data_IF_655675125785
#
_entry.id   IF_655675125785
#
_cell.length_a   1.000
_cell.length_b   1.000
_cell.length_c   1.000
_cell.angle_alpha   90.00
_cell.angle_beta   90.00
_cell.angle_gamma   90.00
#
_symmetry.space_group_name_H-M   'P 1'
#
loop_
_entity.id
_entity.type
_entity.pdbx_description
1 polymer ?
#
# COMPACT_ATOMS: atom_id res chain seq x y z
N UNK A 1 -2.29 -5.28 36.39
CA UNK A 1 -2.04 -3.96 36.72
C UNK A 1 -2.55 -3.85 38.08
N UNK A 2 -1.25 -3.03 38.96
CA UNK A 2 -2.09 -2.12 40.30
C UNK A 2 -2.16 -0.93 39.43
N UNK A 3 -3.07 0.16 40.43
CA UNK A 3 -3.44 0.90 40.21
C UNK A 3 -2.66 2.31 40.54
N UNK A 4 -1.34 1.74 40.86
CA UNK A 4 -0.64 3.04 40.96
C UNK A 4 0.11 3.61 40.27
N UNK A 5 0.30 3.17 38.37
CA UNK A 5 1.22 3.99 37.49
C UNK A 5 0.69 4.57 36.18
N UNK A 6 -0.71 5.24 36.66
CA UNK A 6 -1.41 5.91 35.66
C UNK A 6 -1.43 7.02 35.94
N UNK A 7 0.15 7.91 35.35
CA UNK A 7 0.03 9.36 35.41
C UNK A 7 0.22 9.81 34.51
N UNK A 8 0.10 11.16 34.55
CA UNK A 8 0.30 12.03 32.75
C UNK A 8 1.57 11.58 32.63
N UNK A 9 2.77 10.99 32.72
CA UNK A 9 3.54 9.85 32.44
C UNK A 9 3.77 8.83 31.82
N UNK A 10 2.25 7.97 32.04
CA UNK A 10 1.84 6.94 31.24
C UNK A 10 0.92 7.22 29.90
N UNK A 11 0.43 8.76 29.86
CA UNK A 11 0.28 9.04 28.48
C UNK A 11 1.31 9.82 27.71
N UNK A 12 2.49 10.12 28.63
CA UNK A 12 3.75 10.91 27.47
C UNK A 12 4.30 9.48 27.15
N UNK A 13 4.21 8.13 27.76
CA UNK A 13 4.85 7.18 27.00
C UNK A 13 4.09 6.38 26.02
N UNK A 14 2.36 6.58 25.80
CA UNK A 14 1.60 5.90 25.07
C UNK A 14 1.61 7.15 23.86
N UNK A 15 2.19 8.25 24.06
CA UNK A 15 2.48 9.18 22.91
C UNK A 15 4.20 8.75 21.33
N UNK A 16 4.93 8.19 22.63
CA UNK A 16 6.37 7.94 22.00
C UNK A 16 6.12 6.68 21.14
N UNK A 17 4.84 5.57 21.83
CA UNK A 17 4.14 4.39 21.20
C UNK A 17 2.98 4.67 20.15
N UNK A 18 3.07 6.36 19.80
CA UNK A 18 2.35 6.47 18.83
C UNK A 18 2.63 6.86 17.60
N UNK A 19 4.04 7.63 17.67
CA UNK A 19 4.97 8.20 16.96
C UNK A 19 5.68 7.13 16.28
N UNK A 20 5.98 5.79 16.45
CA UNK A 20 6.89 4.81 16.08
C UNK A 20 6.31 4.47 14.96
N UNK A 21 5.00 4.15 15.05
CA UNK A 21 3.86 3.48 13.95
C UNK A 21 4.27 4.60 12.92
N UNK A 22 3.99 5.72 12.62
CA UNK A 22 3.88 6.65 11.72
C UNK A 22 4.74 6.47 11.20
N UNK A 23 6.08 6.72 11.85
CA UNK A 23 7.61 6.97 11.32
C UNK A 23 7.68 5.24 10.71
N UNK A 24 6.85 4.35 10.63
CA UNK A 24 7.15 2.89 9.95
C UNK A 24 6.53 2.98 8.47
N UNK A 25 5.30 4.21 8.31
CA UNK A 25 5.02 4.53 6.84
C UNK A 25 6.69 5.32 5.97
N UNK A 26 7.16 5.59 6.96
CA UNK A 26 8.19 6.45 5.91
C UNK A 26 9.70 4.87 5.56
N UNK A 27 10.17 4.92 4.85
CA UNK A 27 11.78 4.66 4.41
C UNK A 27 12.19 5.66 4.45
N UNK A 28 13.48 5.15 5.31
CA UNK A 28 14.68 6.12 5.66
C UNK A 28 15.54 5.11 4.94
N UNK A 29 16.59 5.98 4.21
CA UNK A 29 17.84 6.01 3.83
C UNK A 29 18.61 4.89 4.66
N UNK A 30 18.97 3.70 4.14
CA UNK A 30 19.96 3.15 4.78
C UNK A 30 20.96 3.72 5.24
N UNK A 31 21.71 4.02 6.55
CA UNK A 31 23.16 4.20 6.89
C UNK A 31 23.77 3.36 5.76
N UNK A 32 24.24 3.32 4.72
CA UNK A 32 25.54 2.75 4.05
C UNK A 32 26.54 3.56 4.07
N UNK A 33 27.39 3.68 4.22
CA UNK A 33 28.85 3.74 3.94
C UNK A 33 29.52 4.11 2.91
N UNK A 34 28.48 4.23 1.73
CA UNK A 34 28.90 4.78 0.44
C UNK A 34 28.10 5.92 0.07
N UNK A 35 29.31 6.97 -0.19
CA UNK A 35 28.97 8.16 -0.56
C UNK A 35 27.90 8.34 -1.94
N UNK A 36 26.48 8.42 -1.90
CA UNK A 36 26.09 8.47 -2.59
C UNK A 36 24.69 9.19 -1.41
N UNK A 37 25.02 11.28 -1.76
CA UNK A 37 24.30 12.26 -1.45
C UNK A 37 22.87 11.98 -1.30
N UNK A 38 21.88 11.43 -1.72
CA UNK A 38 20.47 11.20 -2.33
C UNK A 38 19.90 10.51 -2.14
N UNK A 39 19.81 9.96 -0.99
CA UNK A 39 19.10 8.93 -0.39
C UNK A 39 18.22 10.06 0.67
N UNK A 40 16.82 10.68 -0.17
CA UNK A 40 15.74 11.01 0.81
C UNK A 40 14.75 10.15 1.09
N UNK A 41 14.12 10.44 2.46
CA UNK A 41 12.41 9.52 2.99
C UNK A 41 11.97 9.61 1.93
N UNK A 42 11.39 8.50 1.66
CA UNK A 42 10.47 8.15 0.88
C UNK A 42 8.80 7.41 1.51
N UNK A 43 8.22 7.81 1.05
CA UNK A 43 6.85 6.89 1.39
C UNK A 43 6.93 5.17 1.33
N UNK A 44 6.52 4.48 2.20
CA UNK A 44 6.99 2.96 2.36
C UNK A 44 6.18 2.04 0.93
N UNK A 45 5.76 2.99 0.48
CA UNK A 45 4.90 2.42 -1.10
C UNK A 45 5.70 2.96 -2.21
N UNK A 46 6.24 3.71 -1.78
CA UNK A 46 6.98 4.58 -3.35
C UNK A 46 8.23 4.43 -3.52
N UNK A 47 8.33 3.24 -4.52
CA UNK A 47 9.65 2.43 -4.64
C UNK A 47 9.37 2.24 -6.30
N UNK A 48 10.88 1.71 -7.19
CA UNK A 48 10.88 1.14 -8.49
C UNK A 48 9.71 -0.09 -8.80
N UNK A 49 9.83 -0.64 -7.38
CA UNK A 49 8.94 -1.90 -7.92
C UNK A 49 7.28 -1.96 -7.93
N UNK A 50 6.97 -0.61 -7.73
CA UNK A 50 5.00 0.03 -8.06
C UNK A 50 4.92 -0.28 -9.62
N UNK A 51 6.15 0.60 -10.06
CA UNK A 51 6.14 1.33 -11.35
C UNK A 51 6.36 -0.14 -12.09
N UNK A 52 6.93 -0.78 -11.91
CA UNK A 52 7.60 -2.11 -12.47
C UNK A 52 6.16 -3.19 -12.82
N UNK A 53 5.42 -3.82 -11.82
CA UNK A 53 4.48 -3.99 -11.72
C UNK A 53 3.36 -3.46 -12.37
N UNK A 54 3.15 -2.07 -12.39
CA UNK A 54 2.09 -1.62 -12.63
C UNK A 54 2.35 -2.10 -14.54
N UNK A 55 3.63 -1.43 -15.09
CA UNK A 55 3.92 -1.38 -16.07
C UNK A 55 3.57 -2.68 -16.98
N UNK A 56 4.12 -4.14 -16.04
CA UNK A 56 3.65 -5.63 -16.75
C UNK A 56 1.85 -5.79 -16.39
N UNK A 57 1.06 -4.98 -15.56
CA UNK A 57 0.02 -4.82 -15.19
C UNK A 57 -0.59 -4.19 -16.53
N UNK A 58 -0.50 -3.27 -16.61
CA UNK A 58 -1.36 -2.51 -17.84
C UNK A 58 -0.90 -2.86 -18.87
N UNK A 59 0.33 -3.62 -19.23
CA UNK A 59 0.67 -4.07 -20.52
C UNK A 59 0.18 -5.78 -20.92
N UNK A 60 -0.22 -6.64 -19.97
CA UNK A 60 -0.93 -7.56 -19.85
C UNK A 60 -2.74 -7.58 -20.01
N UNK A 61 -2.97 -6.25 -19.43
CA UNK A 61 -4.44 -5.99 -19.73
C UNK A 61 -4.95 -5.29 -20.95
N UNK A 62 -3.79 -4.81 -21.57
CA UNK A 62 -4.16 -4.61 -23.31
C UNK A 62 -4.50 -5.80 -24.55
N UNK A 63 -4.30 -7.07 -23.61
CA UNK A 63 -4.56 -8.35 -24.71
C UNK A 63 -6.08 -8.68 -24.54
N UNK A 64 -6.80 -9.23 -25.38
CA UNK A 64 -7.94 -9.81 -25.17
C UNK A 64 -8.18 -10.39 -24.12
N UNK A 65 -8.98 -10.24 -23.35
CA UNK A 65 -9.71 -11.17 -21.88
C UNK A 65 -10.83 -12.01 -22.09
N UNK A 66 -11.71 -12.15 -23.32
CA UNK A 66 -12.56 -12.99 -24.10
C UNK A 66 -12.19 -13.72 -25.34
N UNK A 67 -12.81 -14.91 -25.39
CA UNK A 67 -12.87 -15.55 -27.05
C UNK A 67 -13.43 -14.82 -27.86
N UNK A 68 -14.76 -13.60 -28.24
CA UNK A 68 -14.65 -12.73 -29.01
C UNK A 68 -13.95 -11.95 -29.62
N UNK A 69 -13.33 -11.32 -28.46
CA UNK A 69 -12.22 -9.99 -28.39
C UNK A 69 -10.98 -10.99 -28.83
N UNK A 70 -10.22 -12.24 -28.34
CA UNK A 70 -9.36 -12.53 -29.30
C UNK A 70 -9.64 -13.42 -30.40
N UNK A 71 -10.67 -13.64 -30.74
CA UNK A 71 -10.78 -13.87 -32.48
C UNK A 71 -10.99 -12.91 -33.08
N UNK A 72 -11.80 -11.59 -32.80
CA UNK A 72 -11.54 -10.35 -33.35
C UNK A 72 -10.18 -9.95 -33.83
N UNK A 73 -9.07 -9.88 -33.16
CA UNK A 73 -7.66 -9.95 -33.07
C UNK A 73 -6.73 -10.60 -33.48
N UNK A 74 -7.28 -11.51 -33.73
CA UNK A 74 -6.47 -13.51 -33.86
C UNK A 74 -7.42 -14.12 -34.61
N UNK A 75 -7.92 -13.62 -35.91
CA UNK A 75 -8.51 -14.50 -36.28
C UNK A 75 -8.18 -16.04 -36.99
N UNK A 76 -8.78 -16.95 -36.44
CA UNK A 76 -8.36 -18.32 -37.08
C UNK A 76 -7.89 -18.54 -38.11
N UNK A 77 -8.38 -17.80 -39.39
CA UNK A 77 -7.79 -17.47 -40.48
C UNK A 77 -6.60 -17.77 -40.88
N UNK A 78 -5.92 -16.41 -40.19
CA UNK A 78 -4.45 -16.33 -40.15
C UNK A 78 -3.72 -17.44 -39.58
N UNK A 79 -4.16 -18.17 -38.79
CA UNK A 79 -3.31 -19.09 -38.42
C UNK A 79 -3.68 -20.64 -38.88
N UNK A 80 -4.45 -21.01 -40.16
CA UNK A 80 -4.96 -21.76 -40.47
C UNK A 80 -4.10 -22.84 -41.82
N UNK A 81 -2.93 -21.74 -42.01
CA UNK A 81 -1.84 -22.25 -42.45
C UNK A 81 -0.34 -22.24 -41.82
N UNK A 82 -0.22 -21.94 -40.29
CA UNK A 82 0.84 -22.47 -39.30
C UNK A 82 0.57 -23.72 -38.12
N UNK A 83 -0.90 -23.27 -38.18
CA UNK A 83 -1.70 -24.11 -36.75
C UNK A 83 -1.94 -25.75 -37.77
N UNK A 84 -1.35 -26.94 -37.20
CA UNK A 84 -1.82 -28.51 -37.97
C UNK A 84 -3.13 -28.64 -37.05
N UNK A 85 -3.52 -28.38 -36.08
CA UNK A 85 -4.54 -28.65 -35.15
C UNK A 85 -5.25 -27.75 -34.11
N UNK A 86 -6.24 -27.26 -34.42
CA UNK A 86 -7.27 -26.92 -34.00
C UNK A 86 -6.95 -26.89 -32.06
N UNK A 87 -6.29 -27.30 -31.36
CA UNK A 87 -6.14 -27.56 -30.37
C UNK A 87 -4.87 -26.28 -29.89
N UNK A 88 -4.50 -26.23 -30.74
CA UNK A 88 -3.07 -25.31 -30.78
C UNK A 88 -3.76 -23.76 -30.76
N UNK A 89 -4.45 -23.43 -31.48
CA UNK A 89 -5.49 -22.28 -31.41
C UNK A 89 -6.25 -21.98 -29.95
N UNK A 90 -6.46 -23.21 -29.75
CA UNK A 90 -7.32 -23.02 -28.54
C UNK A 90 -6.55 -22.66 -27.53
N UNK A 91 -4.99 -23.38 -27.42
CA UNK A 91 -4.09 -23.22 -26.23
C UNK A 91 -3.51 -21.55 -26.39
N UNK A 92 -3.31 -21.21 -27.57
CA UNK A 92 -2.79 -19.46 -27.40
C UNK A 92 -4.28 -18.71 -26.69
N UNK A 93 -5.34 -19.11 -27.19
CA UNK A 93 -6.53 -18.26 -27.06
C UNK A 93 -6.89 -18.34 -25.19
N UNK A 94 -6.88 -19.46 -24.88
CA UNK A 94 -6.90 -19.70 -23.42
C UNK A 94 -5.59 -18.94 -22.86
N UNK A 95 -4.46 -18.95 -23.05
CA UNK A 95 -3.40 -19.05 -22.37
C UNK A 95 -3.36 -16.88 -22.50
N UNK A 96 -3.64 -16.26 -23.75
CA UNK A 96 -3.87 -15.37 -23.58
C UNK A 96 -5.07 -14.47 -22.72
N UNK A 97 -6.04 -14.88 -22.68
CA UNK A 97 -7.35 -14.26 -21.74
C UNK A 97 -6.94 -14.84 -20.71
N UNK A 98 -6.62 -15.69 -20.27
CA UNK A 98 -6.37 -15.83 -18.79
C UNK A 98 -4.95 -15.01 -18.05
N UNK A 99 -3.90 -14.69 -18.56
CA UNK A 99 -3.03 -13.93 -18.56
C UNK A 99 -3.63 -12.46 -18.50
N UNK A 100 -4.32 -12.06 -19.46
CA UNK A 100 -5.23 -10.93 -19.83
C UNK A 100 -6.07 -10.52 -18.62
N UNK A 101 -6.82 -11.62 -18.25
CA UNK A 101 -7.93 -11.68 -17.64
C UNK A 101 -7.25 -11.40 -15.92
N UNK A 102 -6.57 -11.85 -15.89
CA UNK A 102 -5.34 -11.44 -13.86
C UNK A 102 -4.92 -10.13 -13.92
N UNK A 103 -4.43 -9.88 -15.25
CA UNK A 103 -3.23 -8.48 -15.34
C UNK A 103 -4.45 -7.29 -15.14
N UNK A 104 -6.08 -7.36 -15.76
CA UNK A 104 -7.17 -6.58 -15.77
C UNK A 104 -7.59 -6.63 -13.98
N UNK A 105 -8.00 -7.71 -13.74
CA UNK A 105 -8.46 -7.89 -12.64
C UNK A 105 -7.45 -7.18 -11.66
N UNK A 106 -6.41 -7.34 -11.97
CA UNK A 106 -5.30 -6.97 -10.38
C UNK A 106 -5.03 -5.19 -11.21
N UNK A 107 -4.94 -4.94 -12.20
CA UNK A 107 -5.19 -3.20 -12.52
C UNK A 107 -6.48 -2.65 -11.94
N UNK A 108 -7.31 -3.18 -11.50
CA UNK A 108 -8.57 -2.28 -11.39
C UNK A 108 -8.69 -2.97 -9.42
N UNK A 109 -8.27 -3.77 -9.08
CA UNK A 109 -8.72 -4.75 -7.67
C UNK A 109 -7.44 -4.56 -6.73
N UNK A 110 -6.47 -4.40 -7.47
CA UNK A 110 -4.84 -4.11 -7.05
C UNK A 110 -3.99 -2.51 -7.22
N UNK A 111 -3.70 -2.15 -7.99
CA UNK A 111 -3.12 -0.98 -8.43
C UNK A 111 -3.65 -0.02 -8.35
N UNK A 112 -5.00 0.10 -8.80
CA UNK A 112 -5.88 1.42 -8.41
C UNK A 112 -5.93 1.44 -7.16
N UNK A 113 -6.27 0.44 -6.55
CA UNK A 113 -6.64 0.49 -4.73
C UNK A 113 -5.81 0.82 -3.97
N UNK A 114 -4.17 0.30 -4.31
CA UNK A 114 -2.91 0.93 -4.07
C UNK A 114 -2.81 2.59 -4.20
N UNK A 115 -2.99 3.24 -5.13
CA UNK A 115 -3.25 4.43 -5.14
C UNK A 115 -3.72 4.72 -4.41
N UNK A 116 -5.58 4.68 -4.43
CA UNK A 116 -6.69 5.28 -3.35
C UNK A 116 -6.19 4.96 -2.08
N UNK A 117 -5.35 3.99 -1.32
CA UNK A 117 -5.08 3.91 -0.47
C UNK A 117 -3.90 4.22 0.28
N UNK A 118 -3.25 5.55 -0.87
CA UNK A 118 -1.85 6.58 -0.81
C UNK A 118 -2.49 7.81 -0.47
N UNK A 119 -3.96 8.23 -1.03
CA UNK A 119 -4.78 9.19 -0.65
C UNK A 119 -5.35 8.75 0.57
N UNK A 120 -5.69 8.00 0.99
CA UNK A 120 -6.22 7.61 2.14
C UNK A 120 -5.94 8.07 3.38
N UNK A 121 -4.13 7.42 3.18
CA UNK A 121 -3.21 7.66 3.54
C UNK A 121 -2.87 8.70 3.95
N UNK A 122 -2.88 9.90 3.09
CA UNK A 122 -2.47 11.26 2.84
C UNK A 122 -3.44 11.95 3.69
N UNK A 123 -5.01 11.96 3.34
CA UNK A 123 -6.16 12.17 4.35
C UNK A 123 -5.96 11.96 5.95
N UNK A 124 -6.10 10.95 5.75
CA UNK A 124 -5.27 10.00 7.50
C UNK A 124 -4.39 10.78 8.19
N UNK A 125 -3.64 11.14 7.70
CA UNK A 125 -2.20 12.03 8.45
C UNK A 125 -2.54 13.40 8.22
N UNK A 126 -3.24 14.09 7.29
CA UNK A 126 -3.47 15.11 7.53
C UNK A 126 -4.30 15.34 8.99
N UNK A 127 -5.83 14.50 8.54
CA UNK A 127 -6.72 14.63 9.86
C UNK A 127 -5.47 14.39 11.69
N UNK A 128 -4.85 13.67 11.49
CA UNK A 128 -4.01 13.15 12.57
C UNK A 128 -3.30 14.52 13.22
N UNK A 129 -2.15 15.19 12.00
CA UNK A 129 -1.94 16.45 12.13
C UNK A 129 -2.92 17.37 13.65
N UNK A 130 -4.03 18.13 12.82
CA UNK A 130 -4.59 18.66 12.81
C UNK A 130 -5.11 17.97 14.91
N UNK A 131 -5.73 16.66 14.88
CA UNK A 131 -5.92 15.88 16.03
C UNK A 131 -4.78 16.51 16.85
N UNK A 132 -3.53 15.63 17.07
CA UNK A 132 -2.54 15.92 17.52
C UNK A 132 -2.03 17.15 18.07
N UNK A 133 -2.47 18.27 17.46
CA UNK A 133 -2.47 19.53 17.85
C UNK A 133 -3.34 20.36 18.91
N UNK A 134 -4.39 19.98 18.51
CA UNK A 134 -5.34 19.74 19.53
C UNK A 134 -5.19 19.26 20.70
N UNK A 135 -4.78 18.09 20.81
CA UNK A 135 -4.60 17.28 21.94
C UNK A 135 -3.43 17.58 22.80
N UNK A 136 -2.43 18.20 21.77
CA UNK A 136 -1.55 19.01 22.85
C UNK A 136 -1.65 20.45 23.83
N UNK A 137 -2.97 20.96 23.30
CA UNK A 137 -3.10 21.90 24.19
C UNK A 137 -4.22 20.97 25.27
N UNK A 138 -4.93 20.07 24.67
CA UNK A 138 -5.42 19.54 25.89
C UNK A 138 -4.70 18.83 27.29
N UNK A 139 -3.67 18.26 26.82
CA UNK A 139 -2.63 18.10 27.48
C UNK A 139 -1.94 18.91 28.23
N UNK A 140 -1.67 20.19 27.79
CA UNK A 140 -1.02 21.15 28.07
C UNK A 140 -2.17 21.59 29.34
N UNK A 141 -3.46 21.94 29.33
CA UNK A 141 -4.29 22.05 30.54
C UNK A 141 -4.86 20.65 31.76
N UNK A 142 -4.60 19.87 31.21
CA UNK A 142 -4.22 19.03 32.31
C UNK A 142 -3.05 18.45 33.41
N UNK A 143 -1.66 19.27 32.89
CA UNK A 143 -0.47 19.19 33.63
C UNK A 143 -0.07 20.40 33.88
N UNK A 144 -0.86 21.68 33.58
CA UNK A 144 -0.66 23.05 34.23
C UNK A 144 -1.05 22.86 35.67
N UNK A 145 -0.05 23.10 36.81
CA UNK A 145 -0.23 23.29 37.69
C UNK A 145 -0.94 24.59 38.44
N UNK A 146 -1.26 25.55 37.58
CA UNK A 146 -2.63 26.87 38.13
C UNK A 146 -3.95 25.69 37.89
N UNK A 147 -4.32 24.94 37.11
CA UNK A 147 -5.34 24.00 37.03
C UNK A 147 -5.53 23.21 38.13
N UNK A 148 -6.90 22.96 38.71
CA UNK A 148 -7.21 22.32 39.28
C UNK A 148 -7.73 20.82 38.95
N UNK A 149 -7.45 19.84 39.29
CA UNK A 149 -7.30 18.67 38.37
C UNK A 149 -8.96 18.23 38.33
N UNK A 150 -9.51 18.60 39.87
CA UNK A 150 -11.07 18.76 39.13
C UNK A 150 -11.96 20.04 39.30
N UNK A 151 -11.17 20.34 38.55
CA UNK A 151 -11.92 21.71 37.51
C UNK A 151 -12.94 21.27 36.56
N UNK A 152 -13.65 22.22 36.23
CA UNK A 152 -14.47 21.90 35.01
C UNK A 152 -13.69 21.61 33.46
N UNK A 153 -12.57 22.59 33.53
CA UNK A 153 -11.35 22.98 32.67
C UNK A 153 -10.37 21.32 32.48
N UNK A 154 -10.38 21.04 33.67
CA UNK A 154 -9.59 19.89 33.14
C UNK A 154 -10.30 18.58 32.91
N UNK A 155 -11.43 18.73 33.91
CA UNK A 155 -12.65 17.67 33.07
C UNK A 155 -13.21 17.29 32.20
N UNK A 156 -13.04 18.68 31.24
CA UNK A 156 -13.66 19.08 29.54
C UNK A 156 -12.24 18.72 29.09
N UNK A 157 -10.95 18.83 29.04
CA UNK A 157 -9.52 18.70 28.48
C UNK A 157 -9.65 17.08 28.80
N UNK A 158 -9.88 16.52 29.41
CA UNK A 158 -10.00 14.54 29.30
C UNK A 158 -11.29 14.26 28.31
N UNK A 159 -12.27 14.49 28.90
CA UNK A 159 -13.25 14.47 27.36
C UNK A 159 -12.83 14.41 25.97
N UNK A 160 -12.11 15.78 25.90
CA UNK A 160 -11.46 16.20 24.75
C UNK A 160 -10.82 15.16 24.18
N UNK A 161 -9.88 14.94 25.29
CA UNK A 161 -8.75 14.20 25.02
C UNK A 161 -9.32 12.38 24.50
N UNK A 162 -9.90 12.03 25.05
CA UNK A 162 -10.38 10.75 24.26
C UNK A 162 -11.41 11.03 23.38
N UNK A 163 -12.35 11.89 23.42
CA UNK A 163 -13.18 11.63 21.87
C UNK A 163 -11.80 12.36 20.42
N UNK A 164 -10.96 13.04 20.64
CA UNK A 164 -9.97 12.66 19.82
C UNK A 164 -9.07 12.01 19.57
N UNK A 165 -8.77 10.86 20.82
CA UNK A 165 -8.14 9.47 20.86
C UNK A 165 -9.05 8.71 20.06
N UNK A 166 -10.58 8.70 19.93
CA UNK A 166 -11.63 7.62 19.78
C UNK A 166 -11.76 8.23 17.84
N UNK A 167 -11.57 9.33 17.71
CA UNK A 167 -11.50 9.52 16.11
C UNK A 167 -10.17 8.96 15.58
N UNK A 168 -8.74 8.65 16.07
CA UNK A 168 -7.94 8.49 15.54
C UNK A 168 -7.68 7.05 16.02
N UNK A 169 -8.19 6.69 16.59
CA UNK A 169 -8.21 4.76 16.34
C UNK A 169 -9.23 4.50 15.59
N UNK A 170 -10.77 4.88 15.13
CA UNK A 170 -11.78 4.70 14.30
C UNK A 170 -11.02 4.62 12.83
N UNK A 171 -10.46 5.94 12.80
CA UNK A 171 -9.43 6.49 11.52
C UNK A 171 -8.25 5.35 11.21
N UNK A 172 -7.43 4.91 12.07
CA UNK A 172 -6.47 4.02 11.59
C UNK A 172 -6.82 2.42 11.69
N UNK A 173 -8.02 2.05 12.18
CA UNK A 173 -8.89 1.06 11.89
C UNK A 173 -9.94 0.66 10.15
N UNK A 174 -10.23 1.92 10.36
CA UNK A 174 -10.31 2.02 9.02
C UNK A 174 -9.20 1.65 8.10
N UNK A 175 -8.35 2.51 7.52
CA UNK A 175 -7.13 2.74 6.56
C UNK A 175 -6.60 1.21 7.31
N UNK A 176 -6.75 0.55 7.93
CA UNK A 176 -5.67 -0.46 8.29
C UNK A 176 -7.00 -2.11 7.49
N UNK A 177 -8.07 -1.47 7.41
CA UNK A 177 -8.80 -2.72 6.63
C UNK A 177 -8.71 -2.21 5.33
N UNK A 178 -8.82 -1.26 4.80
CA UNK A 178 -8.19 -1.16 3.52
C UNK A 178 -6.75 -1.37 3.11
N UNK A 179 -5.80 -1.22 3.70
CA UNK A 179 -5.08 -1.94 3.43
C UNK A 179 -4.74 -3.57 3.67
N UNK A 180 -5.67 -3.87 4.50
CA UNK A 180 -5.54 -5.43 4.19
C UNK A 180 -6.27 -5.84 3.28
N UNK A 181 -7.49 -5.39 2.88
CA UNK A 181 -8.05 -5.63 1.71
C UNK A 181 -7.17 -5.66 0.26
N UNK A 182 -6.45 -4.71 -0.13
CA UNK A 182 -5.51 -4.62 -1.13
C UNK A 182 -4.32 -5.27 -0.74
N UNK A 183 -3.66 -5.60 0.43
CA UNK A 183 -2.46 -6.77 0.44
C UNK A 183 -3.36 -8.33 0.04
N UNK A 184 -4.36 -8.35 0.64
CA UNK A 184 -5.16 -9.96 -0.15
C UNK A 184 -4.92 -9.78 -1.84
N UNK A 185 -5.64 -8.45 -2.11
CA UNK A 185 -6.06 -8.93 -3.33
C UNK A 185 -4.36 -8.82 -4.56
N UNK A 186 -3.08 -8.68 -3.93
CA UNK A 186 -2.01 -8.68 -4.11
C UNK A 186 -1.56 -9.91 -4.30
N UNK A 187 -1.68 -10.57 -2.80
CA UNK A 187 -1.35 -11.79 -2.64
C UNK A 187 -1.68 -13.16 -3.37
N UNK A 188 -2.86 -12.66 -3.88
CA UNK A 188 -3.51 -13.21 -5.02
C UNK A 188 -3.27 -13.47 -6.29
N UNK A 189 -2.76 -12.09 -6.55
CA UNK A 189 -1.69 -11.69 -8.05
C UNK A 189 -0.87 -12.45 -7.82
N UNK A 190 -0.14 -12.61 -6.69
CA UNK A 190 1.44 -13.14 -6.95
C UNK A 190 1.37 -14.63 -7.16
N UNK A 191 0.07 -15.04 -6.89
CA UNK A 191 0.28 -16.74 -6.92
C UNK A 191 -0.48 -16.79 -8.28
N UNK A 192 -1.30 -15.83 -9.15
CA UNK A 192 -1.63 -15.74 -10.31
C UNK A 192 -0.89 -15.45 -11.55
N UNK A 193 0.40 -14.65 -10.95
CA UNK A 193 1.76 -14.16 -12.15
C UNK A 193 2.79 -16.05 -11.94
N UNK A 194 2.69 -16.79 -11.04
CA UNK A 194 3.74 -17.82 -11.21
C UNK A 194 3.07 -18.95 -11.92
N UNK A 195 1.39 -19.04 -12.28
CA UNK A 195 0.62 -19.63 -12.79
C UNK A 195 0.83 -19.09 -14.31
N UNK A 196 0.60 -17.74 -14.64
CA UNK A 196 0.92 -16.94 -15.86
C UNK A 196 2.07 -17.33 -16.58
N UNK A 197 3.22 -17.41 -15.78
CA UNK A 197 4.64 -17.95 -16.55
C UNK A 197 4.35 -19.16 -16.59
N UNK A 198 3.88 -20.05 -16.07
CA UNK A 198 3.81 -21.87 -17.02
C UNK A 198 2.95 -21.42 -18.40
N UNK A 199 2.20 -20.89 -18.46
CA UNK A 199 1.38 -20.54 -19.49
C UNK A 199 2.29 -19.51 -20.60
N UNK A 200 2.73 -18.64 -20.21
CA UNK A 200 3.35 -17.58 -20.96
C UNK A 200 5.01 -18.62 -21.59
N UNK A 201 5.06 -19.70 -21.27
CA UNK A 201 6.15 -20.09 -21.56
C UNK A 201 6.04 -21.12 -22.51
N UNK A 202 4.74 -22.27 -22.32
CA UNK A 202 3.91 -23.01 -23.20
C UNK A 202 3.91 -21.97 -24.36
N UNK A 203 3.34 -20.89 -24.51
CA UNK A 203 2.92 -20.37 -25.56
C UNK A 203 3.99 -19.59 -26.15
N UNK A 204 4.96 -19.24 -25.52
CA UNK A 204 6.28 -19.06 -26.10
C UNK A 204 6.86 -19.97 -26.84
N UNK A 205 7.18 -21.52 -26.26
CA UNK A 205 6.96 -22.80 -26.98
C UNK A 205 6.48 -23.20 -28.23
N UNK A 206 5.37 -22.81 -28.08
CA UNK A 206 4.53 -23.13 -29.22
C UNK A 206 4.35 -22.01 -30.29
N UNK A 207 4.73 -20.72 -30.02
CA UNK A 207 5.21 -19.53 -31.13
C UNK A 207 6.21 -20.08 -31.97
N UNK A 208 7.57 -20.48 -31.27
CA UNK A 208 8.63 -21.02 -31.87
C UNK A 208 8.48 -21.73 -32.86
N UNK A 209 7.51 -23.19 -32.32
CA UNK A 209 7.54 -24.32 -33.10
C UNK A 209 6.57 -23.91 -34.61
N UNK A 210 5.70 -22.69 -34.36
CA UNK A 210 4.84 -22.26 -35.49
C UNK A 210 5.53 -21.58 -36.42
N UNK A 211 6.55 -20.21 -35.79
CA UNK A 211 6.88 -19.49 -36.81
C UNK A 211 7.82 -20.57 -37.66
N UNK A 212 7.58 -20.41 -39.48
CA UNK A 212 8.21 -21.18 -40.41
C UNK A 212 10.13 -20.21 -40.67
N UNK A 213 10.97 -20.98 -40.60
CA UNK A 213 12.06 -19.98 -41.14
C UNK A 213 11.87 -19.38 -42.44
N UNK A 214 11.07 -19.47 -43.17
CA UNK A 214 10.96 -18.91 -44.44
C UNK A 214 9.23 -18.11 -44.25
N UNK A 215 8.95 -17.13 -43.11
CA UNK A 215 8.01 -16.46 -43.30
C UNK A 215 8.07 -15.46 -44.41
N UNK A 216 6.66 -16.00 -45.48
CA UNK A 216 6.18 -14.73 -46.33
C UNK A 216 5.62 -13.62 -45.46
N UNK A 217 6.35 -12.54 -45.88
CA UNK A 217 6.35 -11.32 -45.48
C UNK A 217 5.13 -10.14 -45.91
N UNK A 218 4.56 -10.96 -46.86
CA UNK A 218 3.39 -10.29 -48.05
C UNK A 218 2.05 -10.51 -47.15
N UNK A 219 2.17 -11.16 -45.92
CA UNK A 219 0.78 -11.45 -45.56
C UNK A 219 0.85 -10.43 -44.03
N UNK A 220 0.81 -9.09 -44.02
CA UNK A 220 1.05 -8.29 -42.66
C UNK A 220 0.08 -8.26 -41.92
N UNK A 221 -1.28 -8.87 -41.89
CA UNK A 221 -1.74 -9.30 -41.08
C UNK A 221 -1.53 -10.39 -40.48
N UNK A 222 -1.05 -11.36 -40.89
CA UNK A 222 -0.52 -12.56 -40.18
C UNK A 222 0.67 -12.70 -39.19
N UNK A 223 1.72 -11.17 -40.18
CA UNK A 223 2.72 -11.01 -39.08
C UNK A 223 2.34 -10.08 -37.92
N UNK A 224 1.25 -8.90 -38.19
CA UNK A 224 1.37 -8.37 -36.62
C UNK A 224 0.08 -9.48 -35.83
N UNK A 225 -0.55 -10.12 -36.00
CA UNK A 225 -1.15 -11.12 -35.16
C UNK A 225 0.05 -11.82 -34.01
N UNK A 226 1.18 -12.20 -35.00
CA UNK A 226 2.15 -13.28 -34.30
C UNK A 226 3.09 -11.83 -33.52
N UNK A 227 3.59 -11.16 -33.92
CA UNK A 227 3.77 -9.85 -33.27
C UNK A 227 3.23 -9.79 -32.11
N UNK A 228 1.88 -9.53 -31.90
CA UNK A 228 0.91 -9.32 -30.83
C UNK A 228 0.98 -10.18 -29.85
N UNK A 229 1.04 -11.88 -30.20
CA UNK A 229 1.38 -13.15 -28.97
C UNK A 229 2.75 -12.43 -28.67
N UNK A 230 3.61 -12.32 -29.67
CA UNK A 230 5.04 -12.71 -29.02
C UNK A 230 5.40 -11.14 -28.31
N UNK A 231 4.43 -10.11 -28.47
CA UNK A 231 4.27 -9.04 -27.07
C UNK A 231 3.88 -9.82 -25.62
N UNK A 232 2.98 -10.72 -25.86
CA UNK A 232 2.50 -11.23 -24.75
C UNK A 232 3.55 -12.12 -23.70
N UNK A 233 4.04 -12.62 -25.07
CA UNK A 233 5.14 -13.97 -24.39
C UNK A 233 6.33 -13.73 -23.83
N UNK A 234 6.45 -12.19 -24.29
CA UNK A 234 7.35 -11.46 -24.12
C UNK A 234 7.56 -11.09 -22.55
N UNK A 235 6.42 -11.00 -21.59
CA UNK A 235 5.90 -10.97 -20.16
C UNK A 235 6.38 -12.03 -19.34
N UNK A 236 6.66 -13.26 -20.51
CA UNK A 236 7.15 -14.11 -19.29
C UNK A 236 8.80 -14.03 -18.41
N UNK A 237 9.68 -13.89 -19.74
CA UNK A 237 11.16 -13.25 -18.84
C UNK A 237 11.29 -12.62 -17.90
N UNK A 238 9.91 -11.49 -18.08
CA UNK A 238 9.77 -10.21 -17.18
C UNK A 238 9.07 -10.79 -15.60
N UNK A 239 8.55 -11.97 -15.76
CA UNK A 239 7.20 -12.16 -14.67
C UNK A 239 8.55 -12.42 -13.64
N UNK A 240 9.79 -13.25 -13.61
CA UNK A 240 10.72 -13.73 -12.52
C UNK A 240 11.09 -12.20 -11.62
N UNK A 241 11.06 -11.22 -12.57
CA UNK A 241 11.69 -9.87 -12.10
C UNK A 241 9.97 -9.48 -11.12
N UNK A 242 9.29 -9.57 -11.81
CA UNK A 242 8.05 -8.56 -11.65
C UNK A 242 7.81 -9.74 -10.08
N UNK A 243 7.76 -10.68 -10.32
CA UNK A 243 7.80 -11.56 -8.64
C UNK A 243 8.10 -11.05 -7.41
N UNK A 244 10.00 -10.51 -7.52
CA UNK A 244 10.43 -10.04 -6.49
C UNK A 244 9.91 -9.01 -6.59
N UNK A 245 9.21 -7.90 -7.33
CA UNK A 245 8.53 -6.79 -6.74
C UNK A 245 7.70 -6.61 -6.27
N UNK A 246 6.32 -7.76 -6.67
CA UNK A 246 4.94 -7.68 -5.99
C UNK A 246 5.74 -8.57 -4.18
N UNK A 247 6.44 -9.18 -4.37
CA UNK A 247 7.05 -9.34 -2.48
C UNK A 247 7.15 -8.33 -2.01
N UNK A 248 8.28 -7.39 -2.75
CA UNK A 248 8.20 -6.17 -2.17
C UNK A 248 7.48 -5.14 -1.88
N UNK A 249 6.19 -5.28 -2.65
CA UNK A 249 4.93 -4.62 -2.56
C UNK A 249 4.00 -5.13 -1.88
N UNK A 250 4.23 -6.36 -1.34
CA UNK A 250 3.37 -7.28 0.00
C UNK A 250 3.94 -6.69 0.76
N UNK A 251 5.34 -6.55 1.17
CA UNK A 251 5.64 -6.32 2.38
C UNK A 251 5.56 -5.11 3.11
N UNK A 252 5.49 -4.10 1.87
CA UNK A 252 5.01 -2.74 2.14
C UNK A 252 3.88 -2.19 2.67
N UNK A 253 2.66 -3.40 2.13
CA UNK A 253 1.61 -3.46 2.69
C UNK A 253 1.32 -3.83 3.96
N UNK A 254 1.95 -5.03 4.30
CA UNK A 254 2.08 -5.59 5.40
C UNK A 254 2.47 -4.86 6.73
N UNK A 255 3.62 -4.13 6.12
CA UNK A 255 4.43 -2.82 7.35
C UNK A 255 3.42 -1.71 7.22
N UNK A 256 2.65 -1.12 6.30
CA UNK A 256 1.38 -0.13 6.40
C UNK A 256 0.52 -0.91 7.33
N UNK A 257 0.15 -2.25 7.08
CA UNK A 257 -1.46 -2.81 7.76
C UNK A 257 -0.92 -2.80 9.49
N UNK A 258 0.66 -3.23 9.79
CA UNK A 258 1.24 -2.95 10.80
C UNK A 258 1.01 -2.04 11.88
N UNK A 259 1.73 -0.94 11.10
CA UNK A 259 1.65 0.86 11.50
C UNK A 259 0.22 1.04 12.26
N UNK A 260 -0.77 0.74 10.88
CA UNK A 260 -2.03 1.22 11.52
C UNK A 260 -3.11 0.27 12.44
N UNK A 261 -2.81 -1.09 12.50
CA UNK A 261 -3.40 -1.76 14.10
C UNK A 261 -2.10 -1.16 14.83
N UNK A 262 -0.75 -1.13 14.87
CA UNK A 262 -0.55 -0.55 16.31
C UNK A 262 -0.59 0.59 17.04
N UNK A 263 -1.31 1.82 15.73
CA UNK A 263 -1.53 2.85 16.12
C UNK A 263 -3.49 2.84 16.98
N UNK A 264 -4.17 1.69 16.43
CA UNK A 264 -4.82 1.45 16.69
C UNK A 264 -5.07 0.82 18.24
N UNK A 265 -4.18 0.32 18.38
CA UNK A 265 -3.85 -0.73 19.96
C UNK A 265 -3.31 -0.07 20.75
N UNK A 266 -2.49 1.75 20.39
CA UNK A 266 -2.20 2.24 21.20
C UNK A 266 -2.92 3.55 21.64
N UNK A 267 -3.78 3.79 20.85
CA UNK A 267 -4.75 4.41 21.11
C UNK A 267 -6.10 4.27 22.00
N UNK A 268 -6.40 2.99 21.94
CA UNK A 268 -7.33 1.79 22.82
C UNK A 268 -6.28 2.14 23.93
N UNK A 269 -5.11 1.81 23.81
CA UNK A 269 -4.72 2.09 25.48
C UNK A 269 -4.43 3.48 26.50
N UNK A 270 -4.36 4.62 25.64
CA UNK A 270 -4.59 6.23 25.91
C UNK A 270 -6.16 6.33 26.32
N UNK A 271 -7.29 5.89 25.67
CA UNK A 271 -8.55 6.19 25.61
C UNK A 271 -8.89 5.54 27.47
N UNK A 272 -8.28 4.44 27.14
CA UNK A 272 -8.65 3.51 28.83
C UNK A 272 -7.38 4.17 29.70
N UNK A 273 -6.40 4.79 29.81
CA UNK A 273 -5.15 5.57 30.54
C UNK A 273 -5.96 6.91 30.89
N UNK A 274 -6.70 7.44 29.97
CA UNK A 274 -7.32 8.69 30.33
C UNK A 274 -8.81 9.07 31.25
N UNK A 275 -9.34 7.48 30.78
CA UNK A 275 -10.56 7.08 31.68
C UNK A 275 -10.65 6.94 32.53
N UNK A 276 -8.75 6.51 33.31
CA UNK A 276 -8.64 6.05 34.59
C UNK A 276 -8.25 6.84 35.52
N UNK A 277 -7.62 8.17 34.96
CA UNK A 277 -7.41 9.14 35.57
C UNK A 277 -8.73 9.92 36.62
N UNK A 278 -9.47 9.88 35.94
CA UNK A 278 -10.78 10.50 36.87
C UNK A 278 -11.14 10.05 38.19
N UNK A 279 -10.40 9.46 38.87
CA UNK A 279 -10.83 8.77 40.40
C UNK A 279 -9.77 8.63 41.58
N UNK A 280 -8.55 8.60 41.10
CA UNK A 280 -7.56 8.11 41.87
C UNK A 280 -6.31 9.00 41.80
N UNK A 281 -6.25 9.78 40.80
CA UNK A 281 -4.68 10.17 40.65
C UNK A 281 -4.36 11.78 41.33
N UNK A 282 -3.90 11.70 42.34
CA UNK A 282 -2.88 13.04 42.81
C UNK A 282 -1.68 12.37 41.95
N UNK A 283 -1.86 13.24 40.69
CA UNK A 283 -0.72 13.09 39.78
C UNK A 283 0.60 13.93 40.18
N UNK A 284 1.83 13.02 40.45
CA UNK A 284 2.66 14.29 39.94
C UNK A 284 3.11 14.45 38.91
N UNK A 285 2.52 15.76 38.33
CA UNK A 285 2.43 16.00 36.89
C UNK A 285 3.56 15.99 36.59
N UNK A 286 3.35 15.08 35.20
CA UNK A 286 4.56 15.06 34.55
C UNK A 286 5.21 16.63 33.92
N UNK A 287 6.42 16.51 33.53
CA UNK A 287 6.50 17.79 32.76
C UNK A 287 5.94 17.68 31.13
N UNK A 288 4.96 18.56 31.13
CA UNK A 288 4.48 18.87 29.61
C UNK A 288 5.61 18.87 28.55
N UNK A 289 6.64 19.76 28.86
CA UNK A 289 8.06 19.79 28.09
C UNK A 289 8.23 18.44 26.99
N UNK A 290 8.49 17.14 28.07
CA UNK A 290 8.76 15.51 27.11
C UNK A 290 7.59 15.54 26.52
N UNK A 291 6.47 15.59 26.81
CA UNK A 291 5.34 15.11 25.96
C UNK A 291 4.85 15.59 24.92
N UNK A 292 5.23 17.32 24.84
CA UNK A 292 4.99 17.96 24.08
C UNK A 292 6.11 17.71 22.62
N UNK A 293 7.16 17.66 23.09
CA UNK A 293 8.54 17.68 22.08
C UNK A 293 8.08 16.18 21.03
N UNK A 294 7.34 14.95 21.86
CA UNK A 294 7.69 13.60 21.56
C UNK A 294 6.37 13.91 20.33
N UNK A 295 5.15 14.74 20.74
CA UNK A 295 4.20 15.36 19.87
C UNK A 295 4.12 15.96 19.05
N UNK A 296 5.29 17.15 19.07
CA UNK A 296 5.42 17.23 17.69
C UNK A 296 6.17 17.22 16.61
N UNK A 297 7.35 15.92 17.17
CA UNK A 297 7.76 14.83 16.50
C UNK A 297 7.02 14.03 16.02
N UNK A 298 6.05 13.52 16.40
CA UNK A 298 4.52 12.38 16.18
C UNK A 298 3.80 13.80 14.84
N UNK A 299 3.81 15.07 15.05
CA UNK A 299 3.29 15.77 14.17
C UNK A 299 3.68 16.17 12.87
N UNK A 300 5.44 16.45 12.80
CA UNK A 300 6.33 16.54 11.94
C UNK A 300 6.43 15.30 10.95
N UNK A 301 6.40 14.14 11.12
CA UNK A 301 6.18 12.65 10.92
C UNK A 301 5.31 12.54 9.99
N UNK A 302 4.07 12.80 10.77
CA UNK A 302 2.55 12.80 9.88
C UNK A 302 2.56 13.63 8.62
N UNK A 303 3.08 14.98 8.50
CA UNK A 303 3.18 15.74 8.04
C UNK A 303 3.90 15.36 6.31
N UNK A 304 4.96 14.78 6.59
CA UNK A 304 5.93 14.18 6.35
C UNK A 304 5.26 13.06 5.19
N UNK A 305 4.76 12.56 5.92
CA UNK A 305 3.75 11.14 5.48
C UNK A 305 2.33 11.76 4.44
N UNK A 306 2.08 12.64 4.87
CA UNK A 306 0.92 12.98 4.19
C UNK A 306 1.73 13.40 3.01
N UNK A 307 2.27 14.32 2.57
CA UNK A 307 3.33 14.88 1.44
C UNK A 307 3.97 14.19 1.08
N UNK A 308 4.32 13.18 1.23
CA UNK A 308 4.84 12.08 0.44
C UNK A 308 4.00 10.71 -0.02
N UNK A 309 2.85 10.18 0.29
CA UNK A 309 1.99 10.12 0.27
C UNK A 309 1.33 10.03 -0.59
N UNK A 310 0.99 11.49 -0.91
CA UNK A 310 0.05 12.50 -2.29
C UNK A 310 1.02 12.33 -3.21
N UNK A 311 2.43 12.78 -3.03
CA UNK A 311 3.43 12.79 -4.41
C UNK A 311 3.30 11.41 -4.77
N UNK A 312 3.20 10.02 -3.96
CA UNK A 312 3.29 8.68 -4.87
C UNK A 312 2.08 9.00 -5.32
N UNK A 313 1.09 9.32 -4.62
CA UNK A 313 -0.60 8.94 -5.45
C UNK A 313 -0.41 9.35 -7.13
N UNK A 314 -0.02 11.15 -6.68
CA UNK A 314 0.07 11.85 -8.08
C UNK A 314 0.65 11.33 -9.35
N UNK A 315 2.03 10.86 -8.79
CA UNK A 315 3.20 9.67 -9.46
C UNK A 315 2.57 8.87 -10.13
N UNK A 316 2.09 7.87 -9.61
CA UNK A 316 1.60 6.71 -9.79
C UNK A 316 0.04 6.70 -10.37
N UNK A 317 -0.54 7.90 -10.59
CA UNK A 317 -2.12 8.38 -11.24
C UNK A 317 -1.42 8.68 -13.13
N UNK A 318 -0.12 9.42 -12.97
CA UNK A 318 0.31 9.76 -14.65
C UNK A 318 0.95 8.48 -14.98
N UNK A 319 1.90 7.82 -13.94
CA UNK A 319 2.16 6.47 -14.90
C UNK A 319 1.35 5.44 -15.56
#
# INVERSE_FOLDING_TARGET
>A
MAAADINILSIARAFDELSSPIERLLKHPKDKADGDEQASTRFVLDNDFFYHVQTHVKTGAEFPDDKRLFEKVYSPDYFKSWLQEDVEYRKMWQGVTAVSQHCRFFLHEGIYRIINLAHYINSFSSDVVDLLEVLAEMLRIISDRSVPFSSGEATDARLNIKEILQVLQDSSLETSKRTASVLKETERFAVTTSEDQVVLDALNELLKNLVPKDVDTDNWEKWKGLQSIQKITALAPSHKAVQVHIDAMRKALTEVHDALTSMDTTTSRMIKAVSLMGDQARPERADYGVAGAKLGKAVATCKQVAQLAQGFAKQAAQS
#
